data_IF_908740690247
#
_entry.id   IF_908740690247
#
_cell.length_a   1.000
_cell.length_b   1.000
_cell.length_c   1.000
_cell.angle_alpha   90.00
_cell.angle_beta   90.00
_cell.angle_gamma   90.00
#
_symmetry.space_group_name_H-M   'P 1'
#
loop_
_entity.id
_entity.type
_entity.pdbx_description
1 polymer ?
#
# COMPACT_ATOMS: atom_id res chain seq x y z
N UNK A 1 18.97 -7.52 14.31
CA UNK A 1 18.94 -7.22 15.81
C UNK A 1 20.22 -5.54 15.39
N UNK A 2 19.69 -4.51 15.78
CA UNK A 2 20.84 -3.29 15.65
C UNK A 2 21.49 -3.30 16.58
N UNK A 3 22.89 -3.22 16.39
CA UNK A 3 23.95 -3.46 16.83
C UNK A 3 24.97 -2.15 16.93
N UNK A 4 24.84 -1.14 15.89
CA UNK A 4 25.64 0.36 16.20
C UNK A 4 24.81 1.62 15.11
N UNK A 5 25.29 2.78 15.80
CA UNK A 5 24.97 4.04 14.64
C UNK A 5 26.23 4.75 14.27
N UNK A 6 26.63 4.83 13.86
CA UNK A 6 27.40 5.63 13.31
C UNK A 6 27.71 7.11 12.35
N UNK A 7 28.35 7.73 12.22
CA UNK A 7 28.31 9.10 11.12
C UNK A 7 29.63 9.24 10.35
N UNK A 8 29.74 10.20 9.22
CA UNK A 8 30.60 10.12 8.89
C UNK A 8 31.53 11.24 9.11
N UNK A 9 31.02 11.99 10.07
CA UNK A 9 31.74 13.17 9.91
C UNK A 9 31.84 13.45 11.91
N UNK A 10 33.15 14.12 12.19
CA UNK A 10 33.63 14.23 13.30
C UNK A 10 32.17 14.95 13.73
N UNK A 11 32.07 14.67 15.27
CA UNK A 11 30.60 15.18 15.67
C UNK A 11 29.63 14.93 16.36
N UNK A 12 29.69 13.29 15.59
CA UNK A 12 28.83 12.56 16.05
C UNK A 12 29.41 11.31 16.98
N UNK A 13 28.34 11.02 18.10
CA UNK A 13 29.23 10.17 19.02
C UNK A 13 28.76 8.84 18.24
N UNK A 14 28.95 8.09 18.18
CA UNK A 14 28.86 6.43 17.63
C UNK A 14 28.12 5.74 18.74
N UNK A 15 27.30 5.21 18.65
CA UNK A 15 26.23 4.79 19.50
C UNK A 15 26.44 3.11 19.34
N UNK A 16 26.59 2.18 20.52
CA UNK A 16 27.03 0.74 20.33
C UNK A 16 25.49 0.76 21.18
N UNK A 17 24.90 -0.67 20.44
CA UNK A 17 23.82 -1.22 21.12
C UNK A 17 24.05 -2.87 21.50
N UNK A 18 23.45 -3.11 22.46
CA UNK A 18 23.60 -5.00 23.44
C UNK A 18 22.59 -5.27 23.31
N UNK A 19 22.55 -7.02 23.08
CA UNK A 19 21.42 -7.66 23.36
C UNK A 19 20.36 -7.04 24.87
N UNK A 20 18.55 -7.12 24.12
CA UNK A 20 17.97 -6.44 25.16
C UNK A 20 17.35 -5.12 25.46
N UNK A 21 17.48 -4.55 26.23
CA UNK A 21 16.66 -2.93 26.55
C UNK A 21 17.75 -2.12 26.85
N UNK A 22 18.16 -1.22 25.73
CA UNK A 22 18.98 0.15 25.91
C UNK A 22 17.99 1.21 26.40
N UNK A 23 18.57 1.38 27.00
CA UNK A 23 17.88 2.74 27.43
C UNK A 23 19.11 4.17 27.42
N UNK A 24 18.94 5.15 26.48
CA UNK A 24 19.51 6.46 26.45
C UNK A 24 18.64 7.69 27.22
N UNK A 25 19.99 7.58 28.00
CA UNK A 25 19.38 8.72 28.68
C UNK A 25 20.66 9.97 28.29
N UNK A 26 19.70 10.96 29.18
CA UNK A 26 20.90 12.41 28.86
C UNK A 26 20.28 13.36 30.07
N UNK A 27 21.87 13.57 30.74
CA UNK A 27 22.12 14.59 31.72
C UNK A 27 21.61 15.32 31.73
N UNK A 28 20.92 16.78 32.66
CA UNK A 28 20.55 17.93 33.05
C UNK A 28 22.05 18.16 33.01
N UNK A 29 22.50 19.34 32.09
CA UNK A 29 22.98 20.44 32.68
C UNK A 29 23.07 20.52 34.30
N UNK A 30 23.85 20.90 34.97
CA UNK A 30 23.91 21.76 36.48
C UNK A 30 23.10 23.09 36.52
N UNK A 31 23.76 23.38 35.22
CA UNK A 31 23.33 25.45 35.36
C UNK A 31 22.34 25.62 34.29
N UNK A 32 20.88 24.52 33.93
CA UNK A 32 19.94 24.90 33.60
C UNK A 32 18.74 25.40 34.40
N UNK A 33 18.21 26.21 34.49
CA UNK A 33 16.72 26.95 34.92
C UNK A 33 15.46 25.89 34.50
N UNK A 34 14.39 25.86 35.31
CA UNK A 34 13.26 25.20 35.24
C UNK A 34 12.29 25.75 33.83
N UNK A 35 12.90 26.89 33.28
CA UNK A 35 12.45 27.45 31.88
C UNK A 35 13.17 26.75 30.37
N UNK A 36 14.99 25.71 30.99
CA UNK A 36 15.30 26.01 30.00
C UNK A 36 14.91 24.25 29.18
N UNK A 37 14.34 24.05 28.01
CA UNK A 37 13.80 22.71 27.94
C UNK A 37 14.86 21.95 27.39
N UNK A 38 14.93 20.64 27.81
CA UNK A 38 15.96 19.55 27.99
C UNK A 38 15.70 18.73 26.59
N UNK A 39 15.26 19.16 25.32
CA UNK A 39 14.70 18.47 24.55
C UNK A 39 16.08 18.18 22.95
N UNK A 40 16.91 19.24 23.36
CA UNK A 40 18.19 19.60 22.50
C UNK A 40 19.85 18.86 22.90
N UNK A 41 19.45 17.48 23.06
CA UNK A 41 20.68 16.25 23.71
C UNK A 41 20.96 15.36 22.83
N UNK A 42 20.13 15.30 21.18
CA UNK A 42 20.63 14.36 20.29
C UNK A 42 19.42 13.33 20.36
N UNK A 43 18.91 12.95 21.69
CA UNK A 43 18.52 11.70 21.89
C UNK A 43 16.97 11.18 20.89
N UNK A 44 16.24 12.15 20.55
CA UNK A 44 14.93 12.13 19.18
C UNK A 44 16.15 12.02 17.90
N UNK A 45 16.70 12.76 17.70
CA UNK A 45 17.63 12.68 16.87
C UNK A 45 18.32 10.91 16.22
N UNK A 46 18.64 10.50 17.41
CA UNK A 46 19.22 9.23 17.10
C UNK A 46 17.94 8.17 16.36
N UNK A 47 17.08 7.90 17.22
CA UNK A 47 16.25 7.80 16.42
C UNK A 47 15.63 8.03 15.46
N UNK A 48 15.78 9.48 15.14
CA UNK A 48 15.42 9.95 13.44
C UNK A 48 16.60 9.03 12.47
N UNK A 49 17.67 9.31 12.80
CA UNK A 49 18.89 8.13 12.44
C UNK A 49 18.74 7.23 11.75
N UNK A 50 17.91 6.13 13.10
CA UNK A 50 17.58 4.72 13.00
C UNK A 50 16.86 4.36 11.92
N UNK A 51 15.43 5.52 12.00
CA UNK A 51 14.35 5.11 10.94
C UNK A 51 14.85 5.86 9.67
N UNK A 52 15.80 6.33 9.88
CA UNK A 52 16.21 7.51 8.46
C UNK A 52 16.82 6.25 7.37
N UNK A 53 17.74 5.23 8.08
CA UNK A 53 18.31 4.32 7.67
C UNK A 53 17.94 2.78 7.38
N UNK A 54 16.49 2.79 8.13
CA UNK A 54 15.81 1.81 7.84
C UNK A 54 14.76 2.54 6.91
N UNK A 55 14.90 3.41 6.33
CA UNK A 55 13.82 3.94 4.86
C UNK A 55 12.92 4.95 5.27
N UNK A 56 13.20 5.70 6.14
CA UNK A 56 11.87 6.64 6.47
C UNK A 56 12.10 7.72 5.24
N UNK A 57 10.83 8.30 5.10
CA UNK A 57 10.73 10.02 4.11
C UNK A 57 11.81 11.14 4.75
N UNK A 58 12.94 11.52 3.42
CA UNK A 58 13.08 12.55 4.05
C UNK A 58 13.49 13.59 3.17
N UNK A 59 12.26 14.62 3.26
CA UNK A 59 12.08 15.93 2.14
C UNK A 59 12.90 16.43 2.30
N UNK A 60 13.16 17.38 1.54
CA UNK A 60 14.11 18.71 1.72
C UNK A 60 14.24 19.37 2.77
N UNK A 61 15.27 19.95 3.56
CA UNK A 61 14.78 20.89 4.48
C UNK A 61 14.23 20.90 5.89
N UNK A 62 14.09 19.58 6.20
CA UNK A 62 13.32 18.94 7.16
C UNK A 62 14.02 17.52 7.73
N UNK A 63 13.94 17.30 9.49
CA UNK A 63 15.05 16.38 9.88
C UNK A 63 16.15 16.48 9.54
N UNK A 64 16.55 15.15 8.86
CA UNK A 64 18.28 14.89 8.37
C UNK A 64 18.71 15.95 7.68
N UNK A 65 17.45 16.32 6.67
CA UNK A 65 17.65 16.93 5.36
C UNK A 65 17.60 18.56 5.33
N UNK A 66 18.56 18.92 6.41
CA UNK A 66 19.00 20.40 6.59
C UNK A 66 20.43 20.98 5.81
N UNK A 67 20.50 21.96 5.88
CA UNK A 67 21.79 22.20 5.35
C UNK A 67 22.61 22.46 6.52
N UNK A 68 22.81 22.62 7.78
CA UNK A 68 23.38 21.85 8.62
C UNK A 68 24.48 20.58 8.18
N UNK A 69 23.45 20.02 7.93
CA UNK A 69 23.76 18.02 7.94
C UNK A 69 23.93 17.89 6.50
N UNK A 70 24.04 18.85 5.29
CA UNK A 70 24.94 18.50 3.83
C UNK A 70 26.14 17.94 3.99
N UNK A 71 26.03 16.79 3.53
CA UNK A 71 27.63 16.02 3.58
C UNK A 71 27.99 14.96 4.48
N UNK A 72 26.85 15.03 5.19
CA UNK A 72 26.73 13.84 6.29
C UNK A 72 25.97 12.93 5.46
N UNK A 73 26.50 11.28 6.19
CA UNK A 73 26.38 10.03 6.07
C UNK A 73 26.33 9.22 7.71
N UNK A 74 24.94 8.21 7.70
CA UNK A 74 24.88 7.86 9.23
C UNK A 74 24.66 6.08 8.10
N UNK A 75 25.68 5.86 9.45
CA UNK A 75 25.41 4.07 9.35
C UNK A 75 25.10 3.89 10.57
N UNK A 76 23.74 2.49 10.25
CA UNK A 76 23.23 1.78 11.03
C UNK A 76 23.80 0.12 10.60
N UNK A 77 24.19 -0.29 11.52
CA UNK A 77 24.93 -1.64 11.85
C UNK A 77 23.78 -2.49 12.27
N UNK A 78 23.00 -3.35 11.48
CA UNK A 78 22.11 -4.68 11.73
C UNK A 78 22.12 -5.87 11.41
N UNK A 79 21.44 -6.65 12.02
CA UNK A 79 21.16 -7.97 11.63
C UNK A 79 20.24 -8.09 10.53
N UNK A 80 20.15 -7.91 9.30
CA UNK A 80 18.90 -8.73 8.43
C UNK A 80 19.01 -9.81 7.60
N UNK A 81 18.10 -10.37 7.75
CA UNK A 81 17.80 -12.27 7.11
C UNK A 81 19.12 -13.06 7.71
N UNK A 82 19.53 -12.56 8.93
CA UNK A 82 20.73 -13.67 9.23
C UNK A 82 21.81 -13.12 9.23
N UNK A 83 21.64 -11.71 8.44
CA UNK A 83 23.49 -11.37 8.06
C UNK A 83 23.46 -10.08 8.55
N UNK A 84 24.85 -9.87 8.84
CA UNK A 84 25.46 -8.97 10.02
C UNK A 84 25.81 -8.01 8.86
N UNK A 85 24.74 -6.46 8.76
CA UNK A 85 25.46 -5.31 7.54
C UNK A 85 25.45 -4.16 8.21
N UNK A 86 26.21 -3.82 7.52
CA UNK A 86 26.10 -1.67 7.17
C UNK A 86 25.30 -1.35 6.80
N UNK A 87 24.45 -0.22 7.12
CA UNK A 87 23.33 0.43 6.12
C UNK A 87 24.06 1.79 6.04
N UNK A 88 24.52 2.43 5.17
CA UNK A 88 24.58 3.85 4.87
C UNK A 88 23.91 4.43 4.42
N UNK A 89 23.59 5.77 4.92
CA UNK A 89 22.45 6.31 3.85
C UNK A 89 23.38 8.03 3.84
N UNK A 90 23.44 8.90 3.18
CA UNK A 90 23.48 9.87 2.62
C UNK A 90 22.90 11.15 2.69
N UNK A 91 22.82 12.42 3.51
CA UNK A 91 21.43 13.25 3.43
C UNK A 91 21.59 14.16 2.27
N UNK A 92 23.04 13.58 1.03
CA UNK A 92 22.95 14.74 -0.02
C UNK A 92 22.11 13.66 -1.19
N UNK A 93 22.09 12.06 -0.86
CA UNK A 93 21.39 11.10 -1.79
C UNK A 93 20.79 10.41 -0.98
N UNK A 94 19.76 10.65 -0.49
CA UNK A 94 18.47 10.20 0.55
C UNK A 94 18.01 8.68 -0.16
N UNK A 95 18.03 8.78 -1.91
CA UNK A 95 17.34 8.16 -2.52
C UNK A 95 17.85 6.68 -2.41
N UNK A 96 19.54 6.55 -2.29
CA UNK A 96 20.48 5.36 -2.44
C UNK A 96 20.65 4.75 -0.80
N UNK A 97 21.24 3.54 -0.60
CA UNK A 97 21.45 2.91 0.65
C UNK A 97 22.61 2.19 0.09
N UNK A 98 23.83 2.74 0.55
CA UNK A 98 24.93 1.63 0.25
C UNK A 98 25.33 0.45 1.40
N UNK A 99 25.55 -0.71 1.19
CA UNK A 99 25.32 -2.12 1.41
C UNK A 99 26.38 -2.98 1.91
N UNK A 100 26.83 -2.68 3.07
CA UNK A 100 28.16 -3.37 3.60
C UNK A 100 28.08 -4.87 4.12
N UNK A 101 28.63 -6.10 4.09
CA UNK A 101 28.62 -7.19 4.66
C UNK A 101 27.59 -8.64 4.04
N UNK A 102 27.91 -9.44 4.19
CA UNK A 102 26.89 -10.07 3.35
C UNK A 102 25.21 -10.08 3.32
N UNK A 103 24.93 -10.28 2.39
CA UNK A 103 23.63 -10.19 1.55
C UNK A 103 22.47 -11.76 1.16
N UNK A 104 23.03 -12.76 1.59
CA UNK A 104 23.21 -14.46 0.66
C UNK A 104 21.50 -14.52 1.45
N UNK A 105 20.78 -14.65 0.65
CA UNK A 105 19.22 -15.23 0.59
C UNK A 105 17.97 -13.87 0.44
N UNK A 106 18.58 -12.79 0.56
CA UNK A 106 18.10 -11.44 0.26
C UNK A 106 17.48 -11.71 -1.04
N UNK A 107 15.91 -11.28 -1.52
CA UNK A 107 15.00 -11.17 -2.01
C UNK A 107 15.40 -10.64 -3.34
N UNK A 108 16.21 -9.23 -3.07
CA UNK A 108 16.84 -8.23 -4.04
C UNK A 108 18.02 -7.90 -3.15
N UNK A 109 19.38 -8.28 -4.35
CA UNK A 109 20.99 -8.33 -3.91
C UNK A 109 21.01 -6.79 -4.60
N UNK A 110 22.06 -6.14 -3.46
CA UNK A 110 22.36 -4.83 -3.92
C UNK A 110 23.21 -4.95 -5.49
N UNK A 111 23.68 -3.56 -6.06
CA UNK A 111 24.16 -3.52 -7.16
C UNK A 111 24.91 -2.54 -7.48
N UNK A 112 26.11 -2.29 -8.21
CA UNK A 112 26.67 -1.21 -8.08
C UNK A 112 26.51 -0.05 -8.80
N UNK A 113 26.38 1.20 -7.78
CA UNK A 113 25.58 2.43 -8.41
C UNK A 113 27.12 3.28 -9.52
N UNK A 114 26.47 3.85 -9.86
CA UNK A 114 27.58 4.74 -11.15
C UNK A 114 28.87 5.01 -10.67
N UNK A 115 28.99 5.17 -9.04
CA UNK A 115 30.50 5.39 -8.68
C UNK A 115 30.76 4.11 -8.54
N UNK A 116 30.34 3.12 -8.49
CA UNK A 116 30.52 1.48 -7.79
C UNK A 116 30.46 1.05 -6.27
N UNK A 117 29.42 1.92 -5.25
CA UNK A 117 29.32 1.80 -4.24
C UNK A 117 28.14 0.66 -4.25
N UNK A 118 28.08 -0.31 -3.70
CA UNK A 118 26.86 -1.35 -3.84
C UNK A 118 26.14 -0.70 -2.89
N UNK A 119 24.96 -1.00 -3.14
CA UNK A 119 23.72 -0.65 -2.68
C UNK A 119 22.23 -0.89 -3.33
N UNK A 120 21.27 -0.37 -2.78
CA UNK A 120 19.90 -0.20 -3.04
C UNK A 120 19.33 0.84 -3.23
N UNK A 121 18.07 1.02 -4.12
CA UNK A 121 17.07 2.10 -4.20
C UNK A 121 16.56 1.95 -3.05
N UNK A 122 15.60 3.24 -2.60
CA UNK A 122 14.84 2.66 -1.49
C UNK A 122 13.63 2.26 -2.12
N UNK A 123 13.61 1.61 -2.76
CA UNK A 123 12.01 0.36 -3.09
C UNK A 123 12.73 -0.80 -3.15
N UNK A 124 13.86 -0.78 -3.33
CA UNK A 124 14.62 -2.13 -2.80
C UNK A 124 14.61 -2.43 -1.71
N UNK A 125 15.42 -1.19 -1.50
CA UNK A 125 16.14 -1.47 0.33
C UNK A 125 14.34 -1.57 1.50
N UNK A 126 13.81 -0.85 1.14
CA UNK A 126 12.28 -1.37 1.50
C UNK A 126 11.41 -2.79 1.50
N UNK A 127 11.73 -3.50 0.21
CA UNK A 127 11.58 -4.84 -0.09
C UNK A 127 12.12 -5.70 1.26
N UNK A 128 13.06 -5.47 0.44
CA UNK A 128 14.46 -6.06 1.64
C UNK A 128 13.93 -6.36 3.39
N UNK A 129 13.43 -5.11 3.67
CA UNK A 129 13.11 -4.68 4.98
C UNK A 129 11.58 -5.15 5.54
N UNK A 130 10.96 -4.99 4.45
CA UNK A 130 9.34 -5.82 4.41
C UNK A 130 9.98 -7.61 4.54
N UNK A 131 10.41 -8.07 3.92
CA UNK A 131 10.58 -9.66 3.82
C UNK A 131 11.69 -10.00 5.35
N UNK A 132 12.45 -8.76 5.38
CA UNK A 132 13.53 -9.79 6.56
C UNK A 132 12.97 -9.40 8.28
N UNK A 133 12.14 -8.48 8.09
CA UNK A 133 11.18 -7.82 9.55
C UNK A 133 9.96 -8.44 9.79
N UNK A 134 9.04 -8.64 8.46
CA UNK A 134 7.52 -8.47 8.59
C UNK A 134 7.31 -9.56 7.87
N UNK A 135 8.06 -11.00 6.66
CA UNK A 135 8.22 -11.98 6.13
C UNK A 135 7.26 -11.15 4.84
N UNK A 136 6.98 -9.95 4.81
CA UNK A 136 5.74 -9.81 3.62
C UNK A 136 6.93 -9.85 2.46
N UNK A 137 6.20 -11.20 1.55
CA UNK A 137 6.74 -11.13 -0.12
C UNK A 137 6.34 -10.18 -0.73
N UNK A 138 6.46 -9.55 -1.74
CA UNK A 138 5.85 -8.60 -2.51
C UNK A 138 4.60 -9.72 -2.80
N UNK A 139 2.99 -8.64 -2.62
CA UNK A 139 2.02 -9.53 -2.39
C UNK A 139 1.86 -9.09 -4.26
N UNK A 140 1.28 -10.14 -4.48
CA UNK A 140 0.48 -10.24 -6.21
C UNK A 140 -0.84 -9.98 -6.04
N UNK A 141 -0.80 -8.62 -5.32
CA UNK A 141 -2.31 -8.27 -4.96
C UNK A 141 -2.09 -6.37 -5.57
N UNK A 142 -3.07 -6.67 -6.67
CA UNK A 142 -2.96 -5.29 -7.55
C UNK A 142 -3.95 -4.15 -6.80
N UNK A 143 -3.96 -4.22 -5.41
CA UNK A 143 -5.36 -3.25 -4.82
C UNK A 143 -3.75 -2.45 -3.95
N UNK A 144 -4.07 -1.22 -3.75
CA UNK A 144 -3.51 -0.25 -2.73
C UNK A 144 -3.41 -0.48 -1.24
N UNK A 145 -4.69 -1.10 -0.87
CA UNK A 145 -4.66 -1.46 0.87
C UNK A 145 -4.12 -3.06 0.96
N UNK A 146 -2.55 -3.02 1.37
CA UNK A 146 -2.06 -3.70 2.39
C UNK A 146 -0.84 -3.27 3.12
N UNK A 147 -0.10 -4.04 3.92
CA UNK A 147 0.76 -3.85 5.44
C UNK A 147 1.97 -3.22 4.04
N UNK A 148 2.90 -2.17 4.75
CA UNK A 148 3.72 -1.62 4.65
C UNK A 148 4.66 -1.58 5.17
N UNK A 149 6.26 -2.07 4.92
CA UNK A 149 7.36 -2.15 5.51
C UNK A 149 7.09 -0.81 6.23
N UNK A 150 7.09 0.47 5.64
CA UNK A 150 6.90 1.86 6.22
C UNK A 150 6.32 2.30 7.48
N UNK A 151 4.68 2.26 6.74
CA UNK A 151 3.25 1.59 8.08
C UNK A 151 3.79 1.41 9.21
N UNK A 152 4.47 -0.48 9.01
CA UNK A 152 5.01 -1.29 9.87
C UNK A 152 5.80 -0.62 11.19
N UNK A 153 6.59 -0.31 10.32
CA UNK A 153 8.01 -0.08 11.38
C UNK A 153 7.07 1.10 12.29
N UNK A 154 6.98 2.39 11.66
CA UNK A 154 6.22 3.13 11.89
C UNK A 154 5.94 3.40 13.46
N UNK A 155 4.86 2.06 13.56
CA UNK A 155 4.33 1.54 14.89
C UNK A 155 5.39 1.05 16.13
N UNK A 156 7.16 0.96 15.58
CA UNK A 156 7.77 0.58 16.34
C UNK A 156 8.28 1.79 16.39
N UNK A 157 9.42 2.59 15.95
CA UNK A 157 9.72 3.76 15.91
C UNK A 157 9.34 4.85 16.97
N UNK A 158 7.87 4.71 16.66
CA UNK A 158 7.00 6.24 17.17
C UNK A 158 7.33 7.32 17.49
N UNK A 159 8.04 8.59 16.30
CA UNK A 159 8.58 9.30 16.31
C UNK A 159 8.02 10.66 16.42
N UNK A 160 6.72 10.46 16.27
CA UNK A 160 5.84 11.64 16.34
C UNK A 160 4.97 11.42 18.06
N UNK A 161 5.43 12.66 18.06
CA UNK A 161 4.36 12.85 19.66
C UNK A 161 3.29 12.48 19.84
N UNK A 162 2.37 12.19 18.63
CA UNK A 162 1.03 11.67 18.26
C UNK A 162 1.02 10.31 17.99
N UNK A 163 2.49 9.67 17.52
CA UNK A 163 2.06 8.17 18.37
C UNK A 163 2.33 7.64 19.50
N UNK A 164 2.29 8.69 20.38
CA UNK A 164 2.29 8.30 21.99
C UNK A 164 0.86 8.34 22.50
N UNK A 165 -0.35 8.93 21.63
CA UNK A 165 -1.36 9.48 22.46
C UNK A 165 -2.58 8.14 22.53
N UNK A 166 -2.29 7.34 21.32
CA UNK A 166 -3.25 6.15 21.03
C UNK A 166 -2.00 5.04 20.46
N UNK A 167 -2.28 3.62 21.34
CA UNK A 167 -1.60 2.57 20.88
C UNK A 167 -1.54 2.13 19.51
N UNK A 168 -3.03 2.34 18.62
CA UNK A 168 -3.39 2.10 16.99
C UNK A 168 -2.75 3.00 16.32
N UNK A 169 -2.37 4.00 16.98
CA UNK A 169 -2.04 5.18 15.64
C UNK A 169 -0.99 5.20 15.42
N UNK A 170 0.21 5.34 14.74
CA UNK A 170 1.54 6.14 14.58
C UNK A 170 1.60 7.48 14.16
N UNK A 171 0.18 7.91 13.74
CA UNK A 171 0.29 9.76 13.45
C UNK A 171 -1.16 10.13 13.47
N UNK A 172 -1.39 11.27 13.96
CA UNK A 172 -2.82 11.40 13.89
C UNK A 172 -4.18 11.50 13.24
N UNK A 173 -3.80 11.53 12.20
CA UNK A 173 -4.90 11.79 10.83
C UNK A 173 -4.43 10.68 10.00
N UNK A 174 -3.96 9.17 10.72
CA UNK A 174 -4.04 8.27 10.03
C UNK A 174 -5.74 7.71 9.36
N UNK A 175 -5.42 7.38 8.26
CA UNK A 175 -7.08 6.49 7.79
C UNK A 175 -7.47 5.41 8.28
N UNK A 176 -8.71 5.23 8.69
CA UNK A 176 -9.25 4.05 9.45
C UNK A 176 -8.66 2.83 9.17
N UNK A 177 -8.84 2.59 7.21
CA UNK A 177 -8.37 1.26 6.34
C UNK A 177 -6.66 1.09 7.28
N UNK A 178 -6.13 2.45 7.09
CA UNK A 178 -4.54 2.27 7.15
C UNK A 178 -3.95 1.40 8.84
N UNK A 179 -5.17 2.44 9.64
CA UNK A 179 -4.99 1.66 11.11
C UNK A 179 -5.16 0.25 11.13
N UNK A 180 -7.02 -0.16 10.41
CA UNK A 180 -6.59 -1.20 10.56
C UNK A 180 -5.97 -2.74 9.98
N UNK A 181 -5.69 -2.67 8.53
CA UNK A 181 -4.85 -3.26 7.75
C UNK A 181 -3.45 -3.28 8.69
N UNK A 182 -2.86 -2.55 9.00
CA UNK A 182 -1.35 -2.64 9.85
C UNK A 182 -1.71 -3.33 11.04
N UNK A 183 -2.74 -2.70 11.77
CA UNK A 183 -2.40 -3.24 13.50
C UNK A 183 -3.23 -4.70 12.82
N UNK A 184 -4.42 -5.12 12.23
CA UNK A 184 -4.18 -6.31 11.30
C UNK A 184 -3.35 -7.38 11.54
N UNK A 185 -2.22 -6.98 10.44
CA UNK A 185 -1.19 -7.59 10.15
C UNK A 185 -0.06 -7.67 11.72
N UNK A 186 0.09 -7.08 12.36
CA UNK A 186 0.63 -6.41 13.42
C UNK A 186 0.50 -7.53 14.88
N UNK A 187 -0.89 -7.71 14.61
CA UNK A 187 -1.51 -8.92 15.78
C UNK A 187 -1.57 -9.97 15.46
N UNK A 188 -1.47 -10.70 14.43
CA UNK A 188 -1.57 -11.81 13.41
C UNK A 188 -2.67 -11.88 12.53
N UNK A 189 -4.02 -11.04 12.55
CA UNK A 189 -5.05 -11.14 12.33
C UNK A 189 -5.08 -11.19 10.61
N UNK A 190 -5.93 -11.79 10.20
CA UNK A 190 -6.37 -11.84 8.61
C UNK A 190 -6.50 -10.24 8.09
N UNK A 191 -5.71 -9.58 7.79
CA UNK A 191 -5.59 -8.12 7.00
C UNK A 191 -6.30 -8.25 5.92
N UNK A 192 -6.45 -9.12 4.97
CA UNK A 192 -6.99 -9.44 3.85
C UNK A 192 -8.37 -8.60 3.80
N UNK A 193 -9.32 -9.15 5.10
CA UNK A 193 -10.99 -8.87 5.29
C UNK A 193 -10.91 -7.77 5.45
N UNK A 194 -9.45 -6.63 6.37
CA UNK A 194 -9.66 -5.37 6.43
C UNK A 194 -9.93 -4.77 5.40
N UNK A 195 -8.67 -5.11 4.46
CA UNK A 195 -8.48 -4.31 2.91
C UNK A 195 -9.65 -4.46 1.79
N UNK A 196 -10.11 -5.92 2.20
CA UNK A 196 -11.51 -6.11 1.33
C UNK A 196 -12.70 -5.09 1.57
N UNK A 197 -13.02 -5.19 3.13
CA UNK A 197 -14.05 -4.19 3.72
C UNK A 197 -13.39 -2.83 2.97
N UNK A 198 -12.69 -2.12 3.21
CA UNK A 198 -11.93 -1.10 2.40
C UNK A 198 -12.71 -0.79 0.73
N UNK A 199 -12.17 -1.59 0.03
CA UNK A 199 -12.53 -1.56 -1.18
C UNK A 199 -14.20 -1.34 -1.79
N UNK A 200 -14.56 -2.42 -0.63
CA UNK A 200 -16.30 -2.67 -0.60
C UNK A 200 -16.80 -0.99 -0.68
N UNK A 201 -16.22 -0.38 0.55
CA UNK A 201 -16.29 0.87 1.12
C UNK A 201 -16.38 1.86 -0.31
N UNK A 202 -15.15 1.89 -0.84
CA UNK A 202 -14.65 2.97 -1.93
C UNK A 202 -16.08 2.30 -2.75
N UNK A 203 -15.93 1.31 -3.45
CA UNK A 203 -16.30 0.52 -4.91
C UNK A 203 -18.29 1.84 -4.03
N UNK A 204 -18.58 1.31 -3.02
CA UNK A 204 -20.18 2.04 -2.22
C UNK A 204 -19.83 4.24 -2.67
N UNK A 205 -19.31 3.97 -2.20
CA UNK A 205 -18.58 5.27 -2.45
C UNK A 205 -18.59 6.20 -4.07
N UNK A 206 -18.36 5.56 -4.72
CA UNK A 206 -17.95 5.41 -6.33
C UNK A 206 -19.58 5.60 -6.53
N UNK A 207 -19.92 4.48 -6.16
CA UNK A 207 -21.64 4.27 -7.40
C UNK A 207 -22.49 5.27 -6.53
N UNK A 208 -22.16 5.93 -4.92
CA UNK A 208 -23.27 7.26 -4.73
C UNK A 208 -22.68 8.54 -5.23
N UNK A 209 -21.19 8.55 -5.93
CA UNK A 209 -20.67 9.33 -6.40
C UNK A 209 -21.67 9.74 -7.92
N UNK A 210 -21.53 8.51 -8.28
CA UNK A 210 -22.01 8.11 -9.62
C UNK A 210 -23.51 8.83 -9.88
N UNK A 211 -24.36 8.13 -9.18
CA UNK A 211 -25.74 8.73 -8.85
C UNK A 211 -26.31 9.57 -8.67
N UNK A 212 -24.47 10.38 -7.64
CA UNK A 212 -25.65 11.88 -7.61
C UNK A 212 -24.74 12.83 -8.89
N UNK A 213 -23.82 12.31 -9.47
CA UNK A 213 -23.60 13.24 -10.86
C UNK A 213 -24.72 12.64 -12.09
N UNK A 214 -25.64 11.27 -12.19
CA UNK A 214 -26.63 11.48 -12.90
C UNK A 214 -27.72 12.27 -12.83
N UNK A 215 -27.97 12.35 -11.09
CA UNK A 215 -29.05 12.99 -10.67
C UNK A 215 -28.76 14.85 -11.38
N UNK A 216 -27.60 15.02 -11.22
CA UNK A 216 -27.35 16.16 -11.40
C UNK A 216 -27.38 16.84 -12.99
N UNK A 217 -27.54 15.85 -13.55
CA UNK A 217 -27.00 15.88 -15.26
C UNK A 217 -25.94 16.47 -15.80
N UNK A 218 -24.87 15.68 -14.93
CA UNK A 218 -23.06 16.33 -15.15
C UNK A 218 -22.85 15.11 -16.25
N UNK A 219 -23.45 14.18 -16.38
CA UNK A 219 -23.18 13.16 -17.48
C UNK A 219 -24.29 12.93 -18.61
N UNK A 220 -25.50 13.74 -18.77
CA UNK A 220 -26.20 13.90 -19.44
C UNK A 220 -25.61 13.40 -21.02
N UNK A 221 -25.44 12.20 -21.52
CA UNK A 221 -24.93 12.18 -22.78
C UNK A 221 -24.01 10.99 -23.08
N UNK A 222 -23.43 10.86 -22.16
CA UNK A 222 -22.82 10.06 -22.24
C UNK A 222 -23.33 8.54 -21.66
N UNK A 223 -23.81 8.98 -20.33
CA UNK A 223 -24.63 7.74 -19.67
C UNK A 223 -26.08 8.37 -19.47
N UNK A 224 -27.06 7.24 -20.74
CA UNK A 224 -28.62 8.05 -20.81
C UNK A 224 -29.18 8.36 -19.04
N UNK A 225 -29.90 9.00 -19.11
CA UNK A 225 -31.03 9.71 -17.88
C UNK A 225 -30.95 8.57 -16.90
N UNK A 226 -31.45 8.80 -16.25
CA UNK A 226 -31.77 8.06 -14.84
C UNK A 226 -32.93 7.09 -15.03
N UNK A 227 -33.97 7.77 -15.92
CA UNK A 227 -35.49 7.11 -16.10
C UNK A 227 -34.44 5.91 -17.09
N UNK A 228 -33.93 6.18 -18.29
CA UNK A 228 -33.13 4.66 -18.97
C UNK A 228 -33.06 4.29 -18.26
N UNK A 229 -31.78 3.99 -17.51
CA UNK A 229 -30.88 3.30 -16.66
C UNK A 229 -31.63 2.59 -15.71
N UNK A 230 -32.72 3.36 -15.10
CA UNK A 230 -33.57 1.98 -14.40
C UNK A 230 -34.74 1.43 -15.22
N UNK A 231 -35.37 1.79 -16.96
CA UNK A 231 -35.87 1.31 -17.44
C UNK A 231 -34.85 -0.12 -17.51
N UNK A 232 -33.57 -0.17 -18.52
CA UNK A 232 -32.80 -1.04 -19.08
C UNK A 232 -32.51 -1.71 -17.78
N UNK A 233 -32.35 -1.40 -16.43
CA UNK A 233 -32.17 -1.85 -15.53
C UNK A 233 -33.56 -3.17 -15.20
N UNK A 234 -34.02 -2.52 -15.14
CA UNK A 234 -35.67 -3.69 -15.26
C UNK A 234 -35.75 -4.70 -16.17
N UNK A 235 -35.31 -4.35 -17.50
CA UNK A 235 -35.17 -5.25 -18.82
C UNK A 235 -34.25 -6.24 -18.25
N UNK A 236 -32.98 -5.81 -17.98
CA UNK A 236 -32.09 -6.77 -17.83
C UNK A 236 -32.33 -7.95 -16.60
N UNK A 237 -33.41 -7.53 -15.47
CA UNK A 237 -33.09 -8.41 -14.48
C UNK A 237 -34.28 -9.28 -14.81
N UNK A 238 -35.52 -8.87 -15.72
CA UNK A 238 -36.27 -9.80 -16.18
C UNK A 238 -35.49 -10.61 -17.12
N UNK A 239 -34.59 -10.30 -18.06
CA UNK A 239 -34.12 -11.30 -19.36
C UNK A 239 -33.06 -12.17 -18.11
N UNK A 240 -32.49 -11.92 -17.44
CA UNK A 240 -31.90 -12.62 -16.24
C UNK A 240 -32.18 -13.87 -15.84
N UNK A 241 -33.45 -13.66 -14.93
CA UNK A 241 -34.27 -14.16 -14.66
C UNK A 241 -34.92 -15.34 -15.51
N UNK A 242 -35.55 -14.73 -16.70
CA UNK A 242 -35.89 -15.59 -17.44
C UNK A 242 -34.60 -16.93 -18.54
N UNK A 243 -33.58 -16.31 -18.65
CA UNK A 243 -32.20 -17.17 -18.71
C UNK A 243 -32.40 -18.12 -16.91
N UNK A 244 -32.29 -17.13 -16.22
CA UNK A 244 -31.91 -18.43 -14.79
C UNK A 244 -33.05 -19.44 -15.06
N UNK A 245 -34.09 -19.39 -14.94
CA UNK A 245 -35.05 -20.35 -15.25
C UNK A 245 -35.19 -20.98 -16.35
N UNK A 246 -34.82 -20.97 -17.72
CA UNK A 246 -34.01 -21.48 -18.55
C UNK A 246 -33.31 -22.50 -18.13
N UNK A 247 -32.30 -21.70 -17.89
CA UNK A 247 -31.06 -22.89 -17.32
C UNK A 247 -31.22 -23.98 -16.31
N UNK A 248 -32.23 -23.49 -14.86
CA UNK A 248 -32.32 -24.22 -13.87
C UNK A 248 -33.69 -25.50 -14.31
N UNK A 249 -34.09 -24.82 -15.74
CA UNK A 249 -35.43 -26.08 -16.37
C UNK A 249 -34.44 -27.20 -17.20
N UNK A 250 -33.11 -26.55 -17.53
CA UNK A 250 -32.70 -27.37 -18.88
C UNK A 250 -33.08 -27.65 -19.92
N UNK A 251 -33.87 -25.90 -20.08
CA UNK A 251 -34.25 -25.87 -21.14
C UNK A 251 -33.62 -25.04 -22.50
N UNK A 252 -32.46 -26.23 -22.77
CA UNK A 252 -31.28 -25.14 -23.44
C UNK A 252 -31.49 -24.68 -24.86
N UNK A 253 -32.53 -24.53 -25.77
CA UNK A 253 -33.26 -23.82 -26.94
C UNK A 253 -34.39 -23.84 -27.40
N UNK A 254 -34.95 -22.60 -26.55
CA UNK A 254 -36.98 -22.64 -26.64
C UNK A 254 -36.61 -21.75 -28.46
N UNK A 255 -35.33 -20.83 -28.77
CA UNK A 255 -35.38 -20.29 -30.09
C UNK A 255 -35.55 -20.91 -31.10
N UNK A 256 -35.09 -22.28 -30.87
CA UNK A 256 -35.12 -23.53 -32.06
C UNK A 256 -36.58 -24.10 -32.33
N UNK A 257 -37.66 -23.83 -31.66
CA UNK A 257 -39.38 -23.82 -32.11
C UNK A 257 -39.48 -23.07 -32.63
N UNK A 258 -39.26 -21.39 -32.04
CA UNK A 258 -39.21 -20.29 -32.71
C UNK A 258 -38.92 -20.17 -34.28
N UNK A 259 -37.82 -20.91 -34.52
CA UNK A 259 -37.74 -20.53 -35.84
C UNK A 259 -38.02 -21.66 -36.82
N UNK A 260 -38.20 -22.48 -36.32
CA UNK A 260 -39.00 -24.30 -36.93
C UNK A 260 -40.73 -23.48 -37.05
N UNK A 261 -41.35 -23.06 -36.31
CA UNK A 261 -42.14 -22.07 -36.56
C UNK A 261 -41.93 -21.26 -37.45
N UNK A 262 -41.56 -20.42 -37.58
CA UNK A 262 -40.86 -19.49 -38.73
C UNK A 262 -41.31 -19.88 -40.31
N UNK A 263 -40.00 -20.90 -39.93
CA UNK A 263 -39.57 -21.80 -41.02
C UNK A 263 -40.76 -22.86 -42.01
N UNK A 264 -41.67 -23.03 -41.03
CA UNK A 264 -43.17 -23.70 -41.68
C UNK A 264 -43.68 -23.07 -42.13
N UNK A 265 -44.15 -21.89 -41.23
CA UNK A 265 -45.06 -20.42 -41.85
C UNK A 265 -44.77 -20.11 -43.06
N UNK A 266 -43.44 -20.14 -43.45
CA UNK A 266 -42.59 -19.31 -45.21
C UNK A 266 -43.09 -20.53 -45.92
N UNK A 267 -42.72 -22.20 -45.51
CA UNK A 267 -42.60 -23.19 -46.27
C UNK A 267 -43.85 -23.36 -46.68
N UNK A 268 -45.53 -22.73 -45.77
CA UNK A 268 -46.34 -22.83 -46.51
C UNK A 268 -47.07 -21.71 -47.18
N UNK A 269 -46.38 -21.01 -46.93
CA UNK A 269 -46.76 -19.21 -47.62
C UNK A 269 -46.28 -19.67 -49.10
N UNK A 270 -44.57 -19.78 -49.24
CA UNK A 270 -44.47 -20.59 -50.70
C UNK A 270 -45.13 -21.56 -51.35
N UNK A 271 -45.32 -22.52 -51.03
CA UNK A 271 -46.56 -23.98 -51.36
C UNK A 271 -47.98 -22.74 -51.95
N UNK A 272 -48.74 -22.05 -50.88
CA UNK A 272 -49.68 -21.40 -51.26
C UNK A 272 -49.70 -20.28 -52.85
N UNK A 273 -48.10 -20.02 -52.78
CA UNK A 273 -48.38 -19.34 -54.07
C UNK A 273 -47.80 -20.08 -55.25
N UNK A 274 -47.45 -21.13 -55.12
CA UNK A 274 -47.05 -22.08 -55.97
C UNK A 274 -48.22 -22.67 -56.79
N UNK A 275 -49.43 -23.41 -55.75
CA UNK A 275 -50.35 -23.51 -56.46
C UNK A 275 -51.39 -22.38 -56.72
N UNK A 276 -51.18 -21.27 -56.64
CA UNK A 276 -52.06 -20.40 -57.39
C UNK A 276 -51.55 -19.88 -58.67
N UNK A 277 -50.01 -20.28 -58.83
CA UNK A 277 -49.63 -20.22 -60.20
C UNK A 277 -49.69 -21.19 -61.23
N UNK A 278 -50.13 -22.00 -61.20
CA UNK A 278 -50.71 -23.36 -61.48
C UNK A 278 -51.92 -23.54 -62.23
N UNK A 279 -52.58 -22.50 -61.58
CA UNK A 279 -54.09 -22.37 -61.84
C UNK A 279 -54.88 -21.42 -62.65
#
# INVERSE_FOLDING_TARGET
MIRAVCASRRGFHNTTFTAGVNLLLADRSTKAGDKDTTNALGKSTLIEIIDYCLGSNAPAGKGLRIEALEGWAFTLELAVGGNDVAVTRSTDEPGFFAIEGPTIGWPVQPAANKEGIIGLDTKKWRSVLGWALFGLSEPASETGYKPSVRSLLSYFVRNQAAAYNTPFKHFDNQKTWDIQVHNAFLLGLDWEKAATWQQLKDQKNALVALKQAIKTGAVDGELGSLGELEAERLRLATQLERERSALSNFQVLPQYREIEGQANALTTQIHSLLISAES
#
